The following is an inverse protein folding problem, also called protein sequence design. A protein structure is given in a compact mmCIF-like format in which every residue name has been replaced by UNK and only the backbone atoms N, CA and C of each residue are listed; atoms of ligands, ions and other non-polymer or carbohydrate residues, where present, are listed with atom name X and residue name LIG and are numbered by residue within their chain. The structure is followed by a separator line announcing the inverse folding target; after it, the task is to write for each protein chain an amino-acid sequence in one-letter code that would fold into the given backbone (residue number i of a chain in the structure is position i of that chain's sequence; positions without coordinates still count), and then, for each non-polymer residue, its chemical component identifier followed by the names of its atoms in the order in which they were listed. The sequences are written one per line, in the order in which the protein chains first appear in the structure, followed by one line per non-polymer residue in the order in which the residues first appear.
data_IF_149664616847
#
_entry.id   IF_149664616847
#
_cell.length_a   1.000
_cell.length_b   1.000
_cell.length_c   1.000
_cell.angle_alpha   90.00
_cell.angle_beta   90.00
_cell.angle_gamma   90.00
#
_symmetry.space_group_name_H-M   'P 1'
#
loop_
_entity.id
_entity.type
_entity.pdbx_description
1 polymer ?
#
# COMPACT_ATOMS: atom_id res chain seq x y z
N UNK A 1 -60.44 23.23 3.04
CA UNK A 1 -59.54 22.93 2.06
C UNK A 1 -57.85 23.20 2.28
N UNK A 2 -57.35 22.13 3.21
CA UNK A 2 -55.92 22.12 3.42
C UNK A 2 -54.81 21.83 2.65
N UNK A 3 -54.12 22.40 2.28
CA UNK A 3 -52.52 21.73 1.95
C UNK A 3 -51.77 22.03 3.11
N UNK A 4 -51.15 21.02 3.54
CA UNK A 4 -50.26 21.17 4.94
C UNK A 4 -49.40 19.79 4.58
N UNK A 5 -48.99 19.11 3.53
CA UNK A 5 -48.59 17.93 3.85
C UNK A 5 -47.34 17.74 2.67
N UNK A 6 -46.38 18.39 2.35
CA UNK A 6 -45.76 18.12 1.42
C UNK A 6 -44.43 18.70 0.94
N UNK A 7 -43.80 19.15 2.02
CA UNK A 7 -42.67 19.75 2.17
C UNK A 7 -41.70 19.28 3.50
N UNK A 8 -41.77 18.09 3.89
CA UNK A 8 -41.44 17.30 5.48
C UNK A 8 -40.60 16.26 4.92
N UNK A 9 -41.10 15.54 3.72
CA UNK A 9 -40.41 14.16 3.23
C UNK A 9 -39.31 14.68 2.60
N UNK A 10 -38.98 15.69 1.84
CA UNK A 10 -37.91 15.94 0.63
C UNK A 10 -36.78 16.17 1.62
N UNK A 11 -36.58 16.70 3.30
CA UNK A 11 -35.04 17.14 3.60
C UNK A 11 -34.48 15.71 4.16
N UNK A 12 -35.42 14.80 4.18
CA UNK A 12 -34.98 13.54 4.80
C UNK A 12 -34.31 13.00 4.26
N UNK A 13 -34.61 12.83 2.82
CA UNK A 13 -33.69 12.01 2.01
C UNK A 13 -32.22 13.16 1.47
N UNK A 14 -32.34 14.31 1.52
CA UNK A 14 -31.39 15.43 1.45
C UNK A 14 -30.18 14.99 1.87
N UNK A 15 -30.53 14.25 3.67
CA UNK A 15 -29.45 14.34 4.81
C UNK A 15 -28.86 12.93 4.39
N UNK A 16 -29.66 12.20 3.80
CA UNK A 16 -28.65 10.55 3.61
C UNK A 16 -27.91 10.62 2.98
N UNK A 17 -27.61 11.62 1.78
CA UNK A 17 -27.15 11.44 0.66
C UNK A 17 -25.57 11.77 0.60
N UNK A 18 -25.34 12.39 1.93
CA UNK A 18 -24.01 12.89 1.60
C UNK A 18 -23.41 11.14 2.15
N UNK A 19 -22.66 10.76 0.97
CA UNK A 19 -21.88 9.19 1.52
C UNK A 19 -20.58 9.55 1.34
N UNK A 20 -20.37 9.40 3.00
CA UNK A 20 -19.27 9.48 3.84
C UNK A 20 -18.01 9.00 2.48
N UNK A 21 -17.53 9.67 2.36
CA UNK A 21 -15.72 10.16 1.51
C UNK A 21 -14.86 8.38 2.00
N UNK A 22 -14.68 7.45 1.05
CA UNK A 22 -14.22 6.18 1.09
C UNK A 22 -12.45 6.64 1.59
N UNK A 23 -11.93 5.76 2.22
CA UNK A 23 -10.42 6.16 2.39
C UNK A 23 -9.67 4.60 2.32
N UNK A 24 -8.87 4.21 1.38
CA UNK A 24 -8.08 3.18 1.39
C UNK A 24 -7.06 3.08 2.21
N UNK A 25 -6.26 2.26 2.81
CA UNK A 25 -5.11 2.69 3.93
C UNK A 25 -4.48 0.63 3.42
N UNK A 26 -3.76 1.02 2.92
CA UNK A 26 -2.65 -0.47 2.51
C UNK A 26 -1.70 -0.34 3.12
N UNK A 27 -1.61 -1.39 4.22
CA UNK A 27 0.03 -1.80 5.10
C UNK A 27 0.76 -2.82 3.97
N UNK A 28 1.58 -2.76 3.24
CA UNK A 28 1.77 -3.70 2.42
C UNK A 28 3.16 -4.78 2.90
N UNK A 29 2.94 -4.44 4.31
CA UNK A 29 4.19 -5.26 4.82
C UNK A 29 3.18 -6.41 5.36
N UNK A 30 2.18 -5.89 6.30
CA UNK A 30 0.59 -6.85 6.64
C UNK A 30 -0.01 -7.73 5.29
N UNK A 31 -0.27 -6.94 4.45
CA UNK A 31 -0.69 -7.60 3.37
C UNK A 31 0.29 -8.77 2.70
N UNK A 32 1.35 -8.78 2.78
CA UNK A 32 2.33 -9.41 1.71
C UNK A 32 3.15 -10.25 2.52
N UNK A 33 3.25 -9.76 4.22
CA UNK A 33 3.86 -10.84 4.64
C UNK A 33 5.48 -10.82 4.85
N UNK A 34 5.84 -10.02 3.75
CA UNK A 34 7.06 -9.69 3.75
C UNK A 34 7.92 -8.59 2.78
N UNK A 35 8.91 -7.68 3.01
CA UNK A 35 9.26 -6.39 2.26
C UNK A 35 9.73 -7.07 0.81
N UNK A 36 10.41 -8.48 0.90
CA UNK A 36 10.75 -9.09 -0.51
C UNK A 36 10.45 -9.59 -1.12
N UNK A 37 9.57 -8.42 -1.74
CA UNK A 37 7.96 -8.53 -2.86
C UNK A 37 8.80 -8.81 -3.84
N UNK A 38 8.45 -10.25 -4.84
CA UNK A 38 8.14 -9.97 -6.63
C UNK A 38 6.77 -9.50 -6.92
N UNK A 39 7.36 -8.61 -7.87
CA UNK A 39 6.76 -7.54 -8.44
C UNK A 39 4.98 -8.11 -9.16
N UNK A 40 5.02 -9.45 -9.18
CA UNK A 40 3.88 -9.97 -9.84
C UNK A 40 2.96 -10.43 -8.97
N UNK A 41 3.81 -10.93 -7.88
CA UNK A 41 2.69 -11.15 -6.16
C UNK A 41 2.35 -9.44 -5.77
N UNK A 42 2.76 -8.26 -5.41
CA UNK A 42 2.44 -7.39 -5.58
C UNK A 42 1.32 -7.08 -6.32
N UNK A 43 1.45 -6.96 -7.50
CA UNK A 43 0.41 -6.81 -8.78
C UNK A 43 -0.93 -7.84 -8.72
N UNK A 44 -0.94 -8.72 -8.38
CA UNK A 44 -1.76 -9.63 -8.02
C UNK A 44 -2.55 -9.13 -6.66
N UNK A 45 -1.93 -9.07 -5.78
CA UNK A 45 -2.22 -8.62 -4.77
C UNK A 45 -2.94 -7.32 -4.72
N UNK A 46 -2.50 -6.40 -5.66
CA UNK A 46 -3.22 -4.51 -5.97
C UNK A 46 -4.33 -4.52 -6.35
N UNK A 47 -4.38 -6.03 -7.51
CA UNK A 47 -5.91 -6.10 -8.15
C UNK A 47 -7.03 -6.37 -7.24
N UNK A 48 -6.68 -7.74 -6.63
CA UNK A 48 -7.85 -8.75 -5.84
C UNK A 48 -7.67 -7.11 -4.74
N UNK A 49 -7.18 -6.63 -4.30
CA UNK A 49 -7.19 -5.66 -3.29
C UNK A 49 -8.69 -4.51 -3.70
N UNK A 50 -8.36 -3.68 -5.09
CA UNK A 50 -9.31 -3.09 -5.83
C UNK A 50 -10.10 -3.28 -5.66
N UNK A 51 -10.51 -4.75 -6.77
CA UNK A 51 -11.38 -5.25 -6.86
C UNK A 51 -12.14 -5.54 -5.20
N UNK A 52 -12.02 -5.58 -4.28
CA UNK A 52 -12.84 -5.56 -2.73
C UNK A 52 -13.18 -4.12 -2.68
N UNK A 53 -11.98 -3.42 -2.54
CA UNK A 53 -12.56 -2.21 -1.90
C UNK A 53 -13.36 -1.55 -2.62
N UNK A 54 -14.06 -1.87 -4.06
CA UNK A 54 -15.42 -1.30 -4.76
C UNK A 54 -14.63 0.12 -4.99
N UNK A 55 -15.40 0.69 -5.78
CA UNK A 55 -15.07 1.35 -7.22
C UNK A 55 -15.37 3.09 -6.32
N UNK A 56 -15.83 2.67 -5.30
CA UNK A 56 -16.27 4.16 -4.30
C UNK A 56 -15.17 4.46 -3.27
N UNK A 57 -13.88 4.07 -3.49
CA UNK A 57 -13.03 4.68 -2.90
C UNK A 57 -12.34 6.30 -3.59
N UNK A 58 -12.48 6.73 -2.67
CA UNK A 58 -11.99 8.38 -3.47
C UNK A 58 -10.35 8.85 -3.27
N UNK A 59 -9.82 7.93 -2.30
CA UNK A 59 -8.46 7.93 -2.31
C UNK A 59 -7.57 6.65 -1.37
N UNK A 60 -6.63 6.47 -2.01
CA UNK A 60 -5.48 5.44 -1.90
C UNK A 60 -4.24 5.30 -1.52
N UNK A 61 -3.70 4.94 -0.41
CA UNK A 61 -2.48 5.28 0.15
C UNK A 61 -1.89 4.04 0.59
N UNK A 62 -0.86 3.86 0.09
CA UNK A 62 0.18 2.33 0.98
C UNK A 62 1.26 2.65 1.93
N UNK A 63 1.24 2.41 2.89
CA UNK A 63 2.18 2.43 3.92
C UNK A 63 3.43 1.53 3.62
N UNK A 64 4.66 1.98 3.63
CA UNK A 64 6.10 0.64 3.37
C UNK A 64 7.05 1.53 3.79
N UNK A 65 7.74 0.29 4.14
CA UNK A 65 9.18 0.93 4.83
C UNK A 65 10.80 0.32 3.47
N UNK A 66 11.38 1.49 2.98
CA UNK A 66 12.34 1.32 2.44
C UNK A 66 13.88 1.76 3.04
N UNK A 67 14.75 1.02 2.89
CA UNK A 67 15.94 2.09 3.39
C UNK A 67 16.68 2.69 2.52
N UNK A 68 17.19 4.16 3.13
CA UNK A 68 17.34 5.50 2.56
C UNK A 68 18.25 5.15 1.25
N UNK A 69 18.06 5.75 0.79
CA UNK A 69 19.32 6.02 -0.91
C UNK A 69 18.73 4.57 -1.40
N UNK A 70 18.07 3.91 -1.16
CA UNK A 70 17.77 2.03 -1.89
C UNK A 70 16.76 2.24 -3.22
N UNK A 71 17.13 1.91 -4.54
CA UNK A 71 16.24 2.05 -5.20
C UNK A 71 14.58 1.51 -5.08
N UNK A 72 13.52 2.26 -5.09
CA UNK A 72 12.10 2.06 -4.99
C UNK A 72 11.55 1.08 -5.78
N UNK A 73 11.44 0.31 -6.46
CA UNK A 73 10.27 -0.37 -7.50
C UNK A 73 9.26 -0.43 -7.04
N UNK A 74 8.56 -0.62 -5.88
CA UNK A 74 7.61 -0.48 -5.27
C UNK A 74 6.72 1.24 -5.49
N UNK A 75 7.26 2.23 -5.88
CA UNK A 75 6.39 3.49 -5.87
C UNK A 75 6.04 3.53 -7.33
N UNK A 76 6.89 3.07 -8.08
CA UNK A 76 6.10 2.72 -9.61
C UNK A 76 5.11 2.14 -9.67
N UNK A 77 5.39 0.83 -9.35
CA UNK A 77 4.09 0.19 -9.53
C UNK A 77 2.66 0.90 -8.59
N UNK A 78 2.99 1.02 -7.61
CA UNK A 78 1.91 2.06 -6.88
C UNK A 78 1.47 2.95 -7.60
N UNK A 79 2.04 3.83 -8.27
CA UNK A 79 1.68 4.70 -9.26
C UNK A 79 1.14 4.18 -10.76
N UNK A 80 1.31 3.23 -11.27
CA UNK A 80 0.57 1.90 -11.89
C UNK A 80 -0.64 2.14 -12.06
N UNK A 81 -1.10 1.79 -10.22
CA UNK A 81 -2.34 1.48 -9.81
C UNK A 81 -2.95 2.95 -9.38
N UNK A 82 -2.84 4.25 -9.34
CA UNK A 82 -3.07 5.30 -9.00
C UNK A 82 -3.26 5.11 -6.94
N UNK A 83 -2.23 4.73 -6.70
CA UNK A 83 -2.20 4.22 -5.23
C UNK A 83 -0.78 5.18 -4.54
N UNK A 84 -0.78 6.51 -4.01
CA UNK A 84 -0.50 7.17 -3.22
C UNK A 84 0.89 6.68 -2.18
N UNK A 85 1.92 6.36 -2.42
CA UNK A 85 3.30 5.65 -1.89
C UNK A 85 2.92 6.29 -0.35
N UNK A 86 3.35 6.11 0.51
CA UNK A 86 3.74 6.92 1.94
C UNK A 86 4.84 5.81 2.40
N UNK A 87 6.36 6.10 1.60
CA UNK A 87 7.28 5.47 1.91
C UNK A 87 8.22 5.99 3.68
N UNK A 88 8.45 5.27 3.90
CA UNK A 88 9.23 5.63 5.64
C UNK A 88 10.84 4.95 5.55
N UNK A 89 11.12 5.51 6.37
CA UNK A 89 12.59 4.52 6.89
C UNK A 89 11.95 3.44 7.82
N UNK A 90 12.96 2.23 7.56
CA UNK A 90 12.87 1.30 8.09
C UNK A 90 12.82 1.55 9.62
N UNK A 91 11.76 0.98 10.76
CA UNK A 91 11.87 0.71 11.49
C UNK A 91 10.32 -0.08 12.57
N UNK A 92 10.17 -0.60 13.82
CA UNK A 92 9.44 -1.29 14.11
C UNK A 92 7.78 -0.54 14.11
N UNK A 93 7.23 -1.21 13.15
CA UNK A 93 5.77 -0.19 12.52
C UNK A 93 5.69 0.36 12.22
N UNK A 94 6.42 0.39 10.84
CA UNK A 94 6.70 1.86 10.35
C UNK A 94 5.61 2.17 9.45
N UNK A 95 5.26 1.51 8.83
CA UNK A 95 3.93 1.43 7.90
C UNK A 95 2.58 1.57 8.66
N UNK A 96 2.48 1.27 9.64
CA UNK A 96 1.13 1.42 10.62
C UNK A 96 1.56 2.56 11.18
N UNK A 97 2.57 3.91 11.76
CA UNK A 97 3.07 4.77 11.55
C UNK A 97 2.48 6.07 11.12
N UNK A 98 2.99 6.03 9.64
CA UNK A 98 3.14 6.81 8.36
C UNK A 98 1.26 6.75 7.93
N UNK A 99 0.54 5.10 8.31
CA UNK A 99 -0.57 5.26 7.53
C UNK A 99 -1.62 5.90 8.57
N UNK A 100 -1.43 5.57 9.96
CA UNK A 100 -2.36 6.46 11.25
C UNK A 100 -2.01 7.85 11.12
N UNK A 101 -0.91 8.51 10.73
CA UNK A 101 -0.27 9.47 10.72
C UNK A 101 -1.23 10.41 9.87
N UNK A 102 -1.45 9.83 8.52
CA UNK A 102 -1.95 10.16 7.30
C UNK A 102 -3.39 10.29 7.74
N UNK A 103 -3.95 9.07 8.06
CA UNK A 103 -5.55 9.13 8.36
C UNK A 103 -5.59 10.32 9.34
N UNK A 104 -5.09 10.37 10.27
CA UNK A 104 -4.98 11.64 11.49
C UNK A 104 -5.21 12.85 10.89
N UNK A 105 -4.51 13.40 9.75
CA UNK A 105 -4.23 14.38 8.96
C UNK A 105 -5.37 14.86 8.45
N UNK A 106 -5.78 13.51 7.58
CA UNK A 106 -7.44 13.65 6.80
C UNK A 106 -8.65 14.13 7.48
N UNK A 107 -7.99 13.03 8.50
CA UNK A 107 -9.59 13.13 9.29
C UNK A 107 -9.94 14.92 9.90
N UNK A 108 -8.55 15.31 10.68
CA UNK A 108 -8.64 16.89 10.63
C UNK A 108 -8.91 17.51 9.55
N UNK A 109 -8.37 17.93 8.40
CA UNK A 109 -8.66 18.88 7.53
C UNK A 109 -9.65 18.32 7.43
N UNK A 110 -10.98 17.26 7.06
CA UNK A 110 -12.17 17.16 6.69
C UNK A 110 -13.00 17.92 7.67
N UNK A 111 -12.64 17.49 9.02
CA UNK A 111 -13.58 18.25 10.27
C UNK A 111 -13.54 19.27 10.45
N UNK A 112 -11.99 20.23 9.99
CA UNK A 112 -11.74 21.66 9.55
C UNK A 112 -13.02 22.36 8.63
N UNK A 113 -13.10 21.96 7.16
CA UNK A 113 -13.65 21.83 6.44
C UNK A 113 -15.59 21.85 6.38
N UNK A 114 -15.97 21.31 7.33
CA UNK A 114 -17.06 21.13 7.51
C UNK A 114 -17.67 19.72 6.79
N UNK A 115 -16.80 19.02 6.28
CA UNK A 115 -16.47 17.86 5.42
C UNK A 115 -17.51 16.71 5.97
N UNK A 116 -18.06 15.73 4.86
CA UNK A 116 -18.85 14.56 5.68
C UNK A 116 -17.79 13.33 6.61
N UNK A 117 -18.04 12.46 7.37
CA UNK A 117 -17.41 11.55 7.95
C UNK A 117 -16.48 11.05 7.15
N UNK A 118 -15.21 10.29 7.61
CA UNK A 118 -14.52 9.44 6.60
C UNK A 118 -14.58 7.72 6.70
N UNK A 119 -14.70 7.13 5.96
CA UNK A 119 -15.18 5.58 6.19
C UNK A 119 -13.08 5.43 5.80
N UNK A 120 -12.50 4.45 6.48
CA UNK A 120 -11.48 3.99 6.33
C UNK A 120 -11.72 2.48 6.21
N UNK A 121 -11.12 1.92 5.03
CA UNK A 121 -10.60 0.74 4.39
C UNK A 121 -9.52 0.81 4.60
N UNK A 122 -9.22 -0.37 5.88
CA UNK A 122 -7.78 -1.06 6.06
C UNK A 122 -7.50 -2.24 5.28
N UNK A 123 -6.57 -2.30 4.84
CA UNK A 123 -5.91 -3.52 4.32
C UNK A 123 -4.28 -3.73 5.13
N UNK A 124 -5.03 -4.64 6.47
CA UNK A 124 -4.16 -5.08 7.71
C UNK A 124 -5.00 -5.47 8.06
N UNK A 125 -4.05 -6.62 8.97
CA UNK A 125 -4.62 -7.30 10.25
C UNK A 125 -4.28 -6.88 11.67
N UNK A 126 -3.62 -5.92 11.74
CA UNK A 126 -2.66 -5.38 13.04
C UNK A 126 -3.98 -4.35 13.98
N UNK A 127 -3.47 -4.59 15.31
CA UNK A 127 -4.79 -4.15 16.51
C UNK A 127 -4.08 -2.87 16.00
N UNK A 128 -3.07 -1.99 16.01
CA UNK A 128 -3.20 -0.26 15.85
C UNK A 128 -4.36 0.42 15.52
N UNK A 129 -4.66 -0.21 13.86
CA UNK A 129 -5.22 0.29 13.40
C UNK A 129 -6.72 0.36 13.80
N UNK A 130 -7.22 -0.39 14.78
CA UNK A 130 -8.45 0.17 16.20
C UNK A 130 -8.78 1.63 16.20
N UNK A 131 -7.37 2.01 16.51
CA UNK A 131 -7.44 3.81 16.54
C UNK A 131 -8.13 4.64 15.87
N UNK A 132 -8.09 4.14 14.59
CA UNK A 132 -9.21 5.17 13.57
C UNK A 132 -10.44 5.19 13.48
N UNK A 133 -10.83 3.96 14.77
CA UNK A 133 -12.63 4.03 15.17
C UNK A 133 -12.45 5.49 16.32
N UNK A 134 -11.64 4.61 17.62
CA UNK A 134 -11.55 5.89 18.30
C UNK A 134 -11.68 7.21 18.21
N UNK A 135 -11.26 7.69 16.90
CA UNK A 135 -11.07 9.18 16.78
C UNK A 135 -12.09 9.85 16.47
N UNK A 136 -13.30 9.99 16.81
CA UNK A 136 -14.20 10.22 16.63
C UNK A 136 -15.35 10.62 15.44
N UNK A 137 -16.14 10.13 14.77
CA UNK A 137 -16.90 9.70 13.56
C UNK A 137 -15.96 8.96 12.46
N UNK A 138 -14.73 8.60 11.99
CA UNK A 138 -14.63 7.61 11.21
C UNK A 138 -15.45 6.33 10.88
N UNK A 139 -15.82 5.49 10.41
CA UNK A 139 -16.29 4.39 10.34
C UNK A 139 -14.52 3.61 9.83
N UNK A 140 -14.83 2.50 10.22
CA UNK A 140 -13.53 1.88 10.32
C UNK A 140 -14.12 0.11 9.62
N UNK A 141 -13.80 -0.02 8.30
CA UNK A 141 -13.94 -1.42 7.40
C UNK A 141 -12.77 -2.07 7.27
N UNK A 142 -12.38 -3.50 7.52
CA UNK A 142 -11.32 -4.30 7.14
C UNK A 142 -10.73 -4.70 6.24
N UNK A 143 -10.27 -5.37 5.59
CA UNK A 143 -9.91 -5.89 4.22
C UNK A 143 -8.70 -6.72 4.49
N UNK A 144 -9.00 -8.18 5.04
CA UNK A 144 -7.78 -9.45 5.29
C UNK A 144 -8.06 -10.08 4.21
N UNK A 145 -6.57 -11.18 4.19
CA UNK A 145 -6.46 -12.29 3.39
C UNK A 145 -7.31 -13.30 3.68
N UNK A 146 -8.13 -14.20 3.17
CA UNK A 146 -8.68 -15.40 3.57
C UNK A 146 -7.25 -16.51 4.59
N UNK A 147 -8.15 -16.95 5.47
CA UNK A 147 -7.19 -17.36 6.80
C UNK A 147 -6.35 -16.68 7.02
N UNK A 148 -6.27 -15.50 7.38
CA UNK A 148 -5.24 -14.33 7.64
C UNK A 148 -6.08 -14.00 9.08
N UNK A 149 -4.99 -14.61 10.24
CA UNK A 149 -5.76 -13.78 11.58
C UNK A 149 -5.95 -12.18 11.82
N UNK A 150 -7.10 -11.68 11.89
CA UNK A 150 -6.88 -10.47 12.27
C UNK A 150 -7.29 -10.09 14.06
N UNK A 151 -6.68 -9.42 14.43
CA UNK A 151 -6.27 -9.22 15.97
C UNK A 151 -7.53 -8.53 16.13
N UNK A 152 -8.38 -9.31 17.32
CA UNK A 152 -9.39 -9.52 18.12
C UNK A 152 -10.26 -7.79 17.90
N UNK A 153 -9.16 -6.73 18.67
CA UNK A 153 -9.60 -5.52 19.20
C UNK A 153 -9.65 -4.70 17.61
N UNK A 154 -8.83 -5.37 16.41
CA UNK A 154 -9.64 -4.88 15.25
C UNK A 154 -10.80 -4.60 14.37
N UNK A 155 -10.88 -6.27 14.74
CA UNK A 155 -12.64 -6.81 14.30
C UNK A 155 -13.58 -6.04 15.75
N UNK A 156 -13.17 -6.29 16.74
CA UNK A 156 -14.54 -5.16 17.28
C UNK A 156 -14.34 -3.80 17.32
N UNK A 157 -13.45 -2.88 16.90
CA UNK A 157 -13.67 -1.61 16.12
C UNK A 157 -14.30 -1.77 14.84
N UNK A 158 -14.02 -2.46 14.07
CA UNK A 158 -14.31 -2.49 13.02
C UNK A 158 -16.02 -2.85 12.64
N UNK A 159 -16.52 -1.88 11.48
CA UNK A 159 -17.66 -2.32 11.05
C UNK A 159 -18.22 -3.60 10.61
N UNK A 160 -17.22 -3.87 9.35
CA UNK A 160 -17.17 -4.87 8.83
C UNK A 160 -15.87 -5.44 8.51
N UNK A 161 -15.93 -6.58 8.24
CA UNK A 161 -14.56 -7.25 8.50
C UNK A 161 -14.72 -8.10 6.73
N UNK A 162 -14.24 -7.54 5.58
CA UNK A 162 -14.13 -8.37 3.92
C UNK A 162 -13.20 -9.33 4.18
N UNK A 163 -13.22 -10.36 3.35
CA UNK A 163 -11.97 -11.30 3.21
C UNK A 163 -11.87 -11.11 1.63
N UNK A 164 -10.65 -11.14 1.58
CA UNK A 164 -10.03 -11.04 -0.13
C UNK A 164 -9.05 -12.86 -0.09
N UNK A 165 -9.37 -13.30 -1.20
CA UNK A 165 -8.58 -14.57 -1.94
C UNK A 165 -7.09 -14.11 -1.58
N UNK A 166 -6.59 -14.86 -0.71
CA UNK A 166 -4.86 -14.90 -0.84
C UNK A 166 -4.21 -14.84 -2.01
N UNK A 167 -3.48 -13.85 -2.45
CA UNK A 167 -2.82 -13.81 -3.67
C UNK A 167 -1.74 -15.61 -3.95
N UNK A 168 -2.04 -16.17 -4.52
CA UNK A 168 -0.89 -17.59 -3.96
C UNK A 168 0.56 -16.97 -5.31
N UNK A 169 1.35 -17.33 -4.43
CA UNK A 169 2.73 -16.92 -5.04
C UNK A 169 3.30 -17.82 -5.85
N UNK A 170 2.37 -19.14 -6.25
CA UNK A 170 3.00 -20.16 -7.65
C UNK A 170 2.03 -20.37 -8.62
N UNK A 171 0.78 -19.84 -8.32
CA UNK A 171 -0.09 -20.65 -9.70
C UNK A 171 0.09 -20.05 -10.45
N UNK A 172 0.68 -19.58 -11.58
CA UNK A 172 1.16 -19.18 -12.83
C UNK A 172 2.24 -19.34 -13.27
N UNK A 173 2.24 -20.80 -14.12
CA UNK A 173 3.12 -21.17 -15.25
C UNK A 173 3.27 -20.03 -16.18
N UNK A 174 4.03 -19.18 -16.47
CA UNK A 174 4.13 -18.64 -17.40
C UNK A 174 5.15 -19.33 -18.37
N UNK A 175 4.56 -19.90 -19.86
CA UNK A 175 5.26 -20.58 -20.45
C UNK A 175 6.05 -19.25 -21.20
N UNK A 176 6.99 -19.40 -20.74
CA UNK A 176 8.08 -18.60 -21.98
C UNK A 176 8.02 -19.37 -23.11
N UNK A 177 7.28 -19.21 -23.73
CA UNK A 177 7.63 -19.71 -25.42
C UNK A 177 8.30 -18.68 -25.85
N UNK A 178 9.54 -18.81 -25.89
CA UNK A 178 10.85 -17.94 -26.70
C UNK A 178 9.66 -18.27 -28.13
N UNK A 179 10.04 -16.64 -28.41
CA UNK A 179 9.53 -16.14 -30.01
C UNK A 179 10.75 -16.77 -30.92
N UNK A 180 10.28 -18.05 -31.07
CA UNK A 180 11.36 -19.18 -32.11
C UNK A 180 11.25 -18.21 -33.54
N UNK A 181 12.49 -17.46 -33.64
CA UNK A 181 12.86 -16.93 -34.84
C UNK A 181 13.34 -18.00 -35.76
N UNK A 182 12.72 -18.89 -36.49
CA UNK A 182 12.61 -19.71 -37.31
C UNK A 182 14.85 -19.74 -37.88
N UNK A 183 15.35 -19.95 -37.55
CA UNK A 183 16.81 -20.46 -38.16
C UNK A 183 16.78 -21.19 -39.04
N UNK A 184 17.25 -21.39 -40.30
CA UNK A 184 17.34 -22.87 -41.11
C UNK A 184 18.74 -23.20 -40.40
N UNK A 185 18.57 -24.51 -40.69
CA UNK A 185 19.99 -25.48 -39.90
C UNK A 185 20.63 -25.33 -41.57
N UNK A 186 22.03 -25.52 -40.74
CA UNK A 186 23.53 -25.83 -41.48
C UNK A 186 24.40 -26.35 -40.52
N UNK A 187 25.45 -27.08 -40.28
CA UNK A 187 26.60 -27.71 -39.03
C UNK A 187 27.44 -27.47 -39.37
N UNK A 188 28.60 -28.67 -38.83
CA UNK A 188 29.47 -27.83 -38.15
C UNK A 188 30.90 -28.01 -38.27
N UNK A 189 31.35 -27.41 -37.33
CA UNK A 189 33.21 -27.60 -37.07
C UNK A 189 33.91 -27.59 -35.79
N UNK A 190 34.80 -28.65 -36.37
CA UNK A 190 35.56 -29.13 -34.92
C UNK A 190 36.59 -28.47 -34.17
N UNK A 191 36.54 -28.96 -33.03
CA UNK A 191 38.07 -29.11 -31.72
C UNK A 191 38.90 -28.04 -32.04
N UNK A 192 38.89 -26.93 -30.74
CA UNK A 192 40.49 -27.31 -30.04
C UNK A 192 40.80 -26.55 -28.83
N UNK A 193 40.22 -27.39 -27.53
CA UNK A 193 41.86 -28.08 -27.40
C UNK A 193 42.31 -27.09 -26.08
N UNK A 194 42.75 -27.10 -24.52
CA UNK A 194 43.62 -26.52 -23.58
C UNK A 194 44.11 -25.98 -23.42
N UNK A 195 44.10 -24.99 -22.13
CA UNK A 195 44.96 -24.65 -21.50
C UNK A 195 44.54 -23.68 -20.27
N UNK A 196 44.19 -23.86 -19.25
CA UNK A 196 45.00 -23.95 -17.85
C UNK A 196 45.80 -22.40 -17.51
N UNK A 197 45.26 -22.34 -16.16
CA UNK A 197 45.75 -21.42 -15.12
C UNK A 197 45.29 -20.24 -15.02
N UNK A 198 44.48 -19.44 -13.91
CA UNK A 198 45.31 -19.13 -12.88
C UNK A 198 44.13 -18.84 -11.74
N UNK A 199 45.29 -18.73 -10.90
CA UNK A 199 44.64 -18.25 -9.61
C UNK A 199 44.94 -17.47 -8.80
N UNK A 200 44.38 -16.51 -7.54
CA UNK A 200 44.48 -15.62 -6.53
C UNK A 200 43.01 -15.06 -6.79
N UNK A 201 42.49 -15.35 -4.95
CA UNK A 201 43.22 -15.13 -3.95
C UNK A 201 43.87 -13.78 -3.62
N UNK A 202 42.56 -13.11 -3.15
CA UNK A 202 43.34 -12.36 -1.59
C UNK A 202 42.13 -11.74 -1.06
N UNK A 203 41.62 -11.77 -0.18
CA UNK A 203 41.31 -11.44 1.13
C UNK A 203 40.83 -9.97 1.52
N UNK A 204 40.06 -10.79 2.60
CA UNK A 204 39.68 -9.24 3.41
C UNK A 204 39.91 -7.97 4.05
N UNK A 205 38.61 -7.01 4.48
CA UNK A 205 38.63 -5.71 4.97
C UNK A 205 37.52 -5.33 5.65
N UNK A 206 37.42 -5.92 6.91
CA UNK A 206 36.13 -5.62 7.66
C UNK A 206 36.70 -4.23 8.31
N UNK A 207 36.12 -2.86 8.37
CA UNK A 207 36.12 -1.31 8.29
C UNK A 207 34.97 -1.06 9.40
N UNK A 208 34.92 -0.86 10.35
CA UNK A 208 33.66 -0.52 11.35
C UNK A 208 33.74 1.02 11.56
N UNK A 209 32.55 1.85 11.12
CA UNK A 209 32.75 3.22 11.35
C UNK A 209 31.69 3.88 11.58
N UNK A 210 31.57 4.24 12.62
CA UNK A 210 30.14 4.93 13.68
C UNK A 210 30.58 5.96 13.63
N UNK A 211 29.71 7.27 12.73
CA UNK A 211 30.00 8.57 13.09
C UNK A 211 28.18 9.21 13.31
N UNK A 212 27.92 9.35 14.51
CA UNK A 212 26.86 10.22 14.68
C UNK A 212 26.80 11.29 14.49
N UNK A 213 25.74 11.74 13.82
CA UNK A 213 26.00 13.50 13.14
C UNK A 213 24.23 13.76 13.66
N UNK A 214 23.76 14.55 14.68
CA UNK A 214 22.74 15.35 15.00
C UNK A 214 22.87 17.00 14.10
N UNK A 215 21.69 17.04 13.39
CA UNK A 215 21.70 18.06 12.92
C UNK A 215 19.81 18.16 12.50
N UNK A 216 18.93 19.03 13.56
CA UNK A 216 17.77 19.38 13.16
C UNK A 216 18.11 20.57 12.22
N UNK A 217 17.41 20.84 10.93
CA UNK A 217 16.94 22.61 10.63
C UNK A 217 16.01 22.04 9.83
N UNK A 218 15.04 23.09 10.16
CA UNK A 218 13.52 23.29 9.77
C UNK A 218 14.06 23.97 8.27
N UNK A 219 13.26 23.73 7.28
CA UNK A 219 12.52 24.89 5.96
C UNK A 219 11.30 23.99 5.78
N UNK A 220 10.47 25.15 6.25
CA UNK A 220 9.03 25.34 5.88
C UNK A 220 8.45 26.50 5.19
N UNK A 221 9.41 26.30 3.58
CA UNK A 221 9.07 27.28 2.70
C UNK A 221 9.23 26.82 1.34
N UNK A 222 8.98 25.90 1.24
CA UNK A 222 8.82 25.42 -0.71
C UNK A 222 7.76 24.56 -1.23
N UNK A 223 6.58 24.64 -0.05
CA UNK A 223 5.36 23.53 -0.70
C UNK A 223 4.40 24.87 -0.99
N UNK A 224 4.13 26.12 -0.61
CA UNK A 224 3.02 27.30 -1.69
C UNK A 224 3.73 27.92 -2.76
N UNK A 225 4.32 27.33 -3.51
CA UNK A 225 4.56 27.85 -4.82
C UNK A 225 3.85 27.16 -5.52
N UNK A 226 3.65 25.67 -5.68
CA UNK A 226 2.87 24.75 -6.27
C UNK A 226 1.32 24.74 -6.67
N UNK A 227 0.85 25.39 -6.10
CA UNK A 227 -0.91 25.52 -5.84
C UNK A 227 -1.61 26.74 -5.76
N UNK A 228 -1.17 27.79 -6.69
CA UNK A 228 -2.22 28.72 -7.34
C UNK A 228 -2.49 28.26 -8.56
#
# INVERSE_FOLDING_TARGET
MCPLATEAEHTADSAANEQATRVLLIDLENLLGSIKVRERALRASLEVLRATAGAEVHHTVAGYAVPDGEPDPIASLLAEYQIGPLRTSPHPDAADHVLLHHARRLHHGRVRNGGPGLVFLVASADRRFSELAEHGRGRLEVLACDGQPVAARLIEAAQVVHRMPRPVAGAFTFSTQPAGLAGPAAAPALATDRGALDRGLLKVGIIAGLVAGVSAVATRAAFDALYR
#
